data_IF_160282169501
#
_entry.id   IF_160282169501
#
_cell.length_a   1.000
_cell.length_b   1.000
_cell.length_c   1.000
_cell.angle_alpha   90.00
_cell.angle_beta   90.00
_cell.angle_gamma   90.00
#
_symmetry.space_group_name_H-M   'P 1'
#
loop_
_entity.id
_entity.type
_entity.pdbx_description
1 polymer ?
#
# COMPACT_ATOMS: atom_id res chain seq x y z
N UNK A 1 8.07 19.58 5.29
CA UNK A 1 7.64 18.32 4.72
C UNK A 1 7.46 17.00 5.58
N UNK A 2 6.76 16.22 5.46
CA UNK A 2 6.98 15.02 6.77
C UNK A 2 7.79 14.00 5.69
N UNK A 3 8.52 13.41 5.56
CA UNK A 3 9.07 12.11 4.93
C UNK A 3 8.67 11.37 4.78
N UNK A 4 8.54 11.21 3.48
CA UNK A 4 7.26 9.75 2.99
C UNK A 4 8.53 8.13 3.35
N UNK A 5 8.01 7.30 4.33
CA UNK A 5 9.17 6.15 4.49
C UNK A 5 8.08 5.42 4.26
N UNK A 6 8.30 3.73 4.33
CA UNK A 6 7.79 2.91 4.64
C UNK A 6 7.25 3.02 6.18
N UNK A 7 7.95 3.35 7.05
CA UNK A 7 7.94 3.56 8.62
C UNK A 7 6.80 4.70 8.55
N UNK A 8 6.97 6.08 8.38
CA UNK A 8 6.25 6.90 8.47
C UNK A 8 4.28 6.56 7.92
N UNK A 9 4.66 6.07 6.65
CA UNK A 9 3.38 5.81 6.20
C UNK A 9 2.58 4.49 6.66
N UNK A 10 2.90 3.31 7.31
CA UNK A 10 2.85 2.40 8.21
C UNK A 10 2.50 2.66 9.66
N UNK A 11 2.90 4.20 9.86
CA UNK A 11 2.57 4.90 11.39
C UNK A 11 1.20 5.70 10.67
N UNK A 12 1.15 6.13 9.99
CA UNK A 12 0.24 7.17 9.46
C UNK A 12 -1.33 6.12 8.84
N UNK A 13 -0.80 5.17 8.31
CA UNK A 13 -1.76 3.99 8.25
C UNK A 13 -2.64 3.55 9.58
N UNK A 14 -1.91 3.26 10.82
CA UNK A 14 -1.91 2.45 11.77
C UNK A 14 -3.14 3.42 12.43
N UNK A 15 -2.65 4.89 12.40
CA UNK A 15 -3.12 5.97 13.06
C UNK A 15 -4.69 6.37 12.78
N UNK A 16 -4.76 5.96 11.56
CA UNK A 16 -5.93 6.52 10.61
C UNK A 16 -7.02 5.39 11.00
N UNK A 17 -6.60 4.48 10.54
CA UNK A 17 -7.75 3.02 10.67
C UNK A 17 -8.49 2.94 12.29
N UNK A 18 -6.87 3.17 13.13
CA UNK A 18 -7.51 3.16 14.44
C UNK A 18 -8.33 3.87 15.02
N UNK A 19 -8.34 5.51 14.76
CA UNK A 19 -8.86 6.47 14.79
C UNK A 19 -10.59 6.24 14.23
N UNK A 20 -10.59 5.44 12.81
CA UNK A 20 -11.90 5.02 12.36
C UNK A 20 -12.01 3.44 12.84
N UNK A 21 -11.74 2.68 13.72
CA UNK A 21 -12.05 1.21 13.92
C UNK A 21 -13.17 1.03 14.44
N UNK A 22 -14.38 1.54 14.62
CA UNK A 22 -16.12 1.64 14.27
C UNK A 22 -16.35 1.38 13.00
N UNK A 23 -16.05 2.29 12.52
CA UNK A 23 -16.13 2.19 11.66
C UNK A 23 -16.11 0.75 10.18
N UNK A 24 -14.58 1.17 10.53
CA UNK A 24 -13.71 -0.35 9.48
C UNK A 24 -14.65 -1.41 10.10
N UNK A 25 -14.82 -2.15 10.98
CA UNK A 25 -14.95 -3.04 11.87
C UNK A 25 -16.83 -3.77 11.48
N UNK A 26 -17.63 -2.43 10.84
CA UNK A 26 -19.05 -2.23 10.29
C UNK A 26 -18.71 -3.00 9.12
N UNK A 27 -17.74 -2.46 8.12
CA UNK A 27 -17.51 -3.14 6.81
C UNK A 27 -16.36 -4.23 6.75
N UNK A 28 -15.62 -4.66 7.65
CA UNK A 28 -14.34 -5.75 7.56
C UNK A 28 -14.57 -7.21 6.96
N UNK A 29 -16.02 -7.55 6.48
CA UNK A 29 -16.32 -8.57 6.33
C UNK A 29 -17.24 -8.36 5.11
N UNK A 30 -17.09 -7.41 4.59
CA UNK A 30 -17.75 -6.72 3.12
C UNK A 30 -17.02 -6.30 2.03
N UNK A 31 -16.52 -6.56 1.18
CA UNK A 31 -15.43 -6.98 0.33
C UNK A 31 -15.73 -5.42 -0.09
N UNK A 32 -16.40 -5.20 -0.89
CA UNK A 32 -16.81 -3.78 -1.66
C UNK A 32 -16.84 -3.25 -1.08
N UNK A 33 -17.29 -2.82 0.55
CA UNK A 33 -17.54 -1.68 1.53
C UNK A 33 -16.36 -1.63 1.85
N UNK A 34 -15.49 -2.07 2.60
CA UNK A 34 -13.95 -2.31 2.73
C UNK A 34 -12.90 -1.70 1.86
N UNK A 35 -12.92 -2.40 0.28
CA UNK A 35 -12.87 -1.37 -0.62
C UNK A 35 -12.81 0.17 -0.62
N UNK A 36 -14.07 0.75 -0.78
CA UNK A 36 -14.40 1.44 -0.71
C UNK A 36 -14.13 2.82 0.85
N UNK A 37 -13.85 1.89 1.61
CA UNK A 37 -13.45 2.40 3.05
C UNK A 37 -12.21 2.87 2.75
N UNK A 38 -10.95 1.56 2.40
CA UNK A 38 -9.82 1.99 1.94
C UNK A 38 -9.79 3.09 0.79
N UNK A 39 -9.51 3.03 -0.29
CA UNK A 39 -10.06 3.75 -1.36
C UNK A 39 -11.31 4.05 -2.08
N UNK A 40 -11.66 4.94 -2.76
CA UNK A 40 -12.07 4.59 -4.39
C UNK A 40 -13.73 5.75 -3.62
N UNK A 41 -13.57 6.32 -2.33
CA UNK A 41 -14.60 7.45 -1.82
C UNK A 41 -13.75 8.29 -1.06
N UNK A 42 -14.81 9.97 -1.61
CA UNK A 42 -14.06 10.67 -0.29
C UNK A 42 -13.95 10.62 1.19
N UNK A 43 -12.71 10.46 1.53
CA UNK A 43 -12.38 10.37 2.63
C UNK A 43 -12.17 8.70 3.25
N UNK A 44 -11.51 8.61 2.52
CA UNK A 44 -10.95 7.21 2.48
C UNK A 44 -9.74 7.48 3.48
N UNK A 45 -9.33 5.82 3.39
CA UNK A 45 -8.10 6.04 4.17
C UNK A 45 -6.93 6.07 3.34
N UNK A 46 -7.02 6.24 1.78
CA UNK A 46 -6.02 6.66 1.15
C UNK A 46 -5.94 8.01 1.07
N UNK A 47 -7.10 8.48 0.92
CA UNK A 47 -7.00 9.88 0.86
C UNK A 47 -6.49 10.88 1.98
N UNK A 48 -6.67 10.04 2.99
CA UNK A 48 -6.58 10.77 4.42
C UNK A 48 -4.90 10.55 4.74
N UNK A 49 -4.81 9.62 4.05
CA UNK A 49 -2.82 9.77 4.00
C UNK A 49 -1.78 10.21 3.17
N UNK A 50 -3.03 10.43 1.92
CA UNK A 50 -2.30 11.56 1.12
C UNK A 50 -2.42 13.18 1.25
N UNK A 51 -3.36 12.78 1.90
CA UNK A 51 -3.38 14.77 2.75
C UNK A 51 -2.70 14.79 3.80
N UNK A 52 -2.36 13.77 4.52
CA UNK A 52 -1.15 13.94 5.85
C UNK A 52 0.04 14.35 4.98
N UNK A 53 0.75 13.84 3.86
CA UNK A 53 1.56 13.98 3.16
C UNK A 53 1.35 15.08 2.33
N UNK A 54 0.64 16.16 2.19
CA UNK A 54 0.35 16.82 1.23
C UNK A 54 0.43 16.46 -0.15
N UNK A 55 0.14 15.20 -0.44
CA UNK A 55 -0.08 14.61 -2.18
C UNK A 55 -1.49 14.67 -1.98
N UNK A 56 -1.77 14.03 -3.53
CA UNK A 56 -2.81 14.17 -4.32
C UNK A 56 -2.97 12.15 -4.30
N UNK A 57 -4.48 11.97 -4.80
CA UNK A 57 -4.99 10.57 -5.08
C UNK A 57 -4.95 10.47 -6.01
N UNK A 58 -4.81 9.35 -6.75
CA UNK A 58 -5.99 8.79 -7.56
C UNK A 58 -6.13 7.31 -7.42
N UNK A 59 -7.38 7.17 -7.47
CA UNK A 59 -7.76 5.74 -6.72
C UNK A 59 -8.94 5.10 -7.82
N UNK A 60 -8.73 5.27 -9.01
CA UNK A 60 -9.32 4.34 -9.93
C UNK A 60 -8.75 3.52 -10.86
N UNK A 61 -7.89 2.88 -10.17
CA UNK A 61 -7.08 1.63 -10.98
C UNK A 61 -6.21 2.06 -12.11
N UNK A 62 -5.23 2.71 -11.60
CA UNK A 62 -4.01 3.40 -12.80
C UNK A 62 -3.23 2.26 -13.24
N UNK A 63 -3.71 1.40 -14.29
CA UNK A 63 -2.93 0.17 -15.27
C UNK A 63 -3.10 -0.63 -13.99
N UNK A 64 -3.82 -1.26 -13.39
CA UNK A 64 -4.11 -2.50 -12.48
C UNK A 64 -3.99 -1.99 -11.19
N UNK A 65 -2.77 -0.69 -10.75
CA UNK A 65 -2.36 -0.24 -9.69
C UNK A 65 -3.94 0.41 -8.91
N UNK A 66 -4.02 -0.70 -7.20
CA UNK A 66 -5.57 0.06 -6.86
C UNK A 66 -5.73 1.60 -6.46
N UNK A 67 -4.61 2.40 -6.33
CA UNK A 67 -4.34 3.54 -6.17
C UNK A 67 -2.90 4.17 -6.29
N UNK A 68 -3.11 5.12 -6.48
CA UNK A 68 -1.71 5.80 -6.64
C UNK A 68 -1.32 7.54 -5.55
N UNK A 69 -0.11 7.61 -4.87
CA UNK A 69 -0.39 9.19 -4.46
C UNK A 69 1.14 9.70 -5.34
N UNK A 70 0.64 11.08 -5.34
CA UNK A 70 1.30 11.96 -6.41
C UNK A 70 1.73 13.50 -6.13
N UNK A 71 2.47 13.72 -6.42
CA UNK A 71 2.42 15.61 -7.16
C UNK A 71 1.71 16.06 -7.93
N UNK A 72 1.43 17.27 -7.69
CA UNK A 72 0.86 17.85 -9.15
C UNK A 72 1.97 17.26 -10.10
N UNK A 73 3.01 18.32 -10.00
CA UNK A 73 4.17 18.33 -10.90
C UNK A 73 4.46 16.86 -11.33
N UNK A 74 3.78 15.63 -11.03
CA UNK A 74 4.07 14.64 -11.34
C UNK A 74 3.05 14.47 -12.16
N UNK A 75 2.39 14.91 -12.88
CA UNK A 75 1.66 14.87 -13.76
C UNK A 75 2.17 15.45 -15.31
N UNK A 76 2.21 14.94 -16.24
CA UNK A 76 2.51 15.32 -17.74
C UNK A 76 1.93 16.62 -18.12
N UNK A 77 2.93 17.89 -17.98
CA UNK A 77 2.46 18.88 -18.41
C UNK A 77 2.17 18.93 -19.74
N UNK A 78 0.69 20.10 -19.91
CA UNK A 78 0.06 20.53 -21.14
C UNK A 78 -0.87 19.05 -21.58
N UNK A 79 -1.50 18.53 -20.97
CA UNK A 79 -1.94 17.85 -21.08
C UNK A 79 -4.02 18.21 -20.88
N UNK A 80 -5.14 17.22 -21.40
CA UNK A 80 -5.74 17.63 -21.35
C UNK A 80 -6.28 17.92 -19.72
N UNK A 81 -7.60 18.91 -19.16
CA UNK A 81 -7.99 18.82 -17.56
C UNK A 81 -8.61 17.49 -17.19
N UNK A 82 -8.54 16.77 -16.23
CA UNK A 82 -8.95 15.56 -15.77
C UNK A 82 -8.84 14.60 -16.79
N UNK A 83 -7.18 14.30 -17.15
CA UNK A 83 -6.90 13.57 -17.66
C UNK A 83 -5.51 13.00 -16.91
N UNK A 84 -4.96 11.72 -16.76
CA UNK A 84 -3.68 11.23 -15.70
C UNK A 84 -3.00 10.87 -16.24
N UNK A 85 -1.96 11.11 -16.69
CA UNK A 85 -0.66 10.33 -17.28
C UNK A 85 0.52 11.36 -16.59
N UNK A 86 0.65 10.03 -15.06
CA UNK A 86 2.03 10.27 -14.52
C UNK A 86 3.35 10.01 -15.42
N UNK A 87 4.24 11.06 -14.89
CA UNK A 87 5.61 11.16 -15.19
C UNK A 87 6.37 10.26 -13.90
N UNK A 88 5.95 10.39 -12.86
CA UNK A 88 6.48 10.04 -11.38
C UNK A 88 5.79 9.88 -10.38
N UNK A 89 5.68 8.80 -9.57
CA UNK A 89 4.61 8.00 -8.69
C UNK A 89 5.13 8.43 -7.19
N UNK A 90 4.78 8.76 -6.17
CA UNK A 90 5.30 8.63 -4.56
C UNK A 90 5.11 7.23 -4.33
N UNK A 91 3.52 6.90 -3.96
CA UNK A 91 3.34 5.67 -3.43
C UNK A 91 2.14 5.44 -4.58
N UNK A 92 2.97 3.22 -5.05
CA UNK A 92 1.87 2.55 -5.34
C UNK A 92 1.21 2.08 -4.55
N UNK A 93 -0.11 2.05 -4.39
CA UNK A 93 -0.57 1.11 -3.31
C UNK A 93 -1.98 0.35 -4.10
N UNK A 94 -1.60 -1.18 -3.62
CA UNK A 94 -2.63 -2.49 -3.55
C UNK A 94 -3.46 -2.59 -2.49
N UNK A 95 -4.49 -3.28 -2.55
CA UNK A 95 -5.30 -3.82 -1.75
C UNK A 95 -6.42 -5.29 -2.07
N UNK A 96 -5.54 -6.34 -0.80
CA UNK A 96 -6.66 -7.00 -1.22
C UNK A 96 -6.83 -8.06 0.09
N UNK A 97 -8.68 -8.19 -0.60
CA UNK A 97 -8.94 -8.65 0.67
C UNK A 97 -9.72 -10.11 0.75
N UNK A 98 -8.73 -10.92 -0.06
CA UNK A 98 -8.31 -11.97 -0.29
C UNK A 98 -7.35 -12.24 0.19
N UNK A 99 -6.77 -12.74 0.81
CA UNK A 99 -5.15 -13.36 1.26
C UNK A 99 -5.31 -14.61 0.84
N UNK A 100 -5.90 -15.54 0.40
CA UNK A 100 -5.35 -16.79 0.12
C UNK A 100 -4.93 -16.85 -1.13
N UNK A 101 -5.66 -15.96 -2.25
CA UNK A 101 -5.27 -15.80 -3.92
C UNK A 101 -5.15 -14.41 -4.64
N UNK A 102 -4.04 -14.25 -4.50
CA UNK A 102 -4.03 -12.27 -5.37
C UNK A 102 -2.48 -11.78 -5.41
N UNK A 103 -2.11 -12.19 -4.17
CA UNK A 103 -0.90 -11.23 -3.13
C UNK A 103 0.38 -11.15 -4.17
N UNK A 104 0.93 -12.69 -5.13
CA UNK A 104 1.51 -12.65 -5.78
C UNK A 104 1.14 -11.77 -6.78
N UNK A 105 -0.03 -11.77 -7.60
CA UNK A 105 -0.24 -10.73 -8.65
C UNK A 105 -0.20 -9.21 -8.17
N UNK A 106 -0.63 -8.80 -7.37
CA UNK A 106 -0.64 -7.40 -6.54
C UNK A 106 1.15 -7.05 -6.27
N UNK A 107 2.08 -7.77 -5.76
CA UNK A 107 3.40 -7.89 -6.00
C UNK A 107 4.12 -7.78 -6.78
N UNK A 108 3.57 -8.13 -8.44
CA UNK A 108 3.96 -8.60 -9.73
C UNK A 108 3.87 -6.80 -10.21
N UNK A 109 2.49 -6.53 -10.03
CA UNK A 109 2.03 -4.94 -10.29
C UNK A 109 3.34 -4.05 -9.61
N UNK A 110 3.55 -3.71 -8.12
CA UNK A 110 3.92 -2.91 -7.53
C UNK A 110 5.26 -3.08 -8.17
N UNK A 111 6.22 -4.60 -8.63
CA UNK A 111 7.75 -4.57 -8.97
C UNK A 111 7.41 -3.95 -10.11
N UNK A 112 6.98 -3.92 -11.21
CA UNK A 112 6.96 -3.16 -12.35
C UNK A 112 7.17 -1.96 -12.14
N UNK A 113 6.35 -1.18 -11.27
CA UNK A 113 6.22 0.26 -11.01
C UNK A 113 6.85 0.90 -10.57
N UNK A 114 7.62 2.27 -11.24
CA UNK A 114 8.59 2.75 -11.22
C UNK A 114 7.87 4.18 -10.04
N UNK A 115 7.97 3.81 -9.12
CA UNK A 115 7.97 4.47 -7.64
C UNK A 115 8.47 5.08 -6.87
N UNK A 116 8.31 5.97 -5.92
CA UNK A 116 9.16 5.54 -4.29
C UNK A 116 8.91 5.19 -3.35
N UNK A 117 7.73 4.59 -3.50
CA UNK A 117 7.34 4.06 -2.27
C UNK A 117 6.12 2.66 -2.89
N UNK A 118 6.24 1.64 -2.32
CA UNK A 118 5.79 0.31 -2.78
C UNK A 118 4.71 -0.20 -1.97
N UNK A 119 3.64 -0.45 -1.43
CA UNK A 119 2.39 -0.59 -0.20
C UNK A 119 1.64 -1.81 -0.61
N UNK A 120 1.39 -2.69 -0.39
CA UNK A 120 0.37 -3.76 -0.08
C UNK A 120 -0.41 -4.06 1.06
N UNK A 121 -1.54 -3.99 1.09
CA UNK A 121 -2.81 -3.69 2.28
C UNK A 121 -2.60 -5.33 2.38
N UNK A 122 -3.07 -6.11 2.57
CA UNK A 122 -4.10 -7.66 2.83
C UNK A 122 -4.44 -7.38 4.30
N UNK A 123 -5.52 -8.45 4.27
CA UNK A 123 -6.19 -9.05 5.72
C UNK A 123 -6.07 -10.81 5.57
N UNK A 124 -5.24 -11.13 6.54
CA UNK A 124 -5.18 -12.75 6.62
C UNK A 124 -5.27 -13.01 7.64
N UNK A 125 -5.84 -14.29 7.33
CA UNK A 125 -7.23 -15.34 8.43
C UNK A 125 -6.62 -16.47 9.03
N UNK A 126 -5.12 -16.61 9.07
CA UNK A 126 -4.17 -17.29 9.48
C UNK A 126 -2.75 -16.94 9.41
N UNK A 127 -1.70 -17.62 9.89
CA UNK A 127 -0.34 -17.16 9.98
C UNK A 127 0.39 -17.24 8.78
N UNK A 128 0.75 -15.63 8.08
CA UNK A 128 1.28 -15.69 7.22
C UNK A 128 2.93 -15.99 6.64
N UNK A 129 3.31 -16.64 7.73
CA UNK A 129 4.89 -17.04 7.32
C UNK A 129 5.21 -17.39 6.05
N UNK A 130 4.53 -18.78 5.64
CA UNK A 130 4.29 -19.49 4.29
C UNK A 130 4.28 -18.16 3.42
N UNK A 131 3.52 -17.03 3.44
CA UNK A 131 2.96 -16.44 2.65
C UNK A 131 4.22 -14.97 2.51
N UNK A 132 4.68 -14.61 3.23
CA UNK A 132 5.33 -13.89 3.64
C UNK A 132 6.88 -14.29 2.83
N UNK A 133 7.14 -15.64 3.36
CA UNK A 133 8.37 -16.44 2.63
C UNK A 133 8.08 -16.58 0.67
N UNK A 134 7.51 -16.98 0.22
CA UNK A 134 6.89 -17.33 -0.90
C UNK A 134 6.69 -15.29 -1.51
N UNK A 135 6.04 -14.60 -1.29
CA UNK A 135 6.39 -12.76 -1.58
C UNK A 135 7.94 -12.48 -1.13
N UNK A 136 8.55 -13.08 -0.35
CA UNK A 136 9.98 -12.29 -0.33
C UNK A 136 10.81 -13.06 -1.44
N UNK A 137 10.48 -14.61 -1.95
CA UNK A 137 11.25 -15.15 -3.15
C UNK A 137 10.70 -14.41 -4.58
N UNK A 138 9.46 -13.81 -4.26
CA UNK A 138 9.20 -13.24 -6.21
C UNK A 138 9.52 -12.01 -5.84
N UNK A 139 10.10 -11.11 -4.82
CA UNK A 139 10.58 -9.83 -4.78
C UNK A 139 12.56 -10.15 -5.18
N UNK A 140 12.84 -10.87 -4.53
CA UNK A 140 14.02 -11.31 -4.24
C UNK A 140 14.75 -12.05 -5.65
N UNK A 141 13.49 -12.40 -6.48
CA UNK A 141 14.17 -12.78 -7.83
C UNK A 141 14.43 -11.83 -8.74
N UNK A 142 13.83 -10.40 -8.52
CA UNK A 142 13.98 -9.28 -9.41
C UNK A 142 15.16 -8.36 -9.43
N UNK A 143 15.88 -8.00 -10.56
CA UNK A 143 16.70 -6.75 -10.85
C UNK A 143 16.97 -5.48 -9.52
N UNK A 144 15.99 -5.34 -9.02
CA UNK A 144 15.60 -4.09 -8.41
C UNK A 144 15.85 -5.14 -6.86
N UNK A 145 15.57 -5.84 -6.26
CA UNK A 145 15.63 -6.69 -4.50
C UNK A 145 16.32 -5.92 -4.18
N UNK A 146 17.69 -5.96 -4.53
CA UNK A 146 18.95 -5.04 -3.54
C UNK A 146 18.42 -3.81 -3.96
N UNK A 147 18.12 -2.58 -4.59
CA UNK A 147 17.85 -1.53 -4.58
C UNK A 147 16.72 -1.18 -2.97
N UNK A 148 15.60 -2.09 -3.79
CA UNK A 148 14.48 -1.82 -3.04
C UNK A 148 14.60 -2.34 -1.11
N UNK A 149 15.52 -3.21 -0.89
CA UNK A 149 16.47 -3.27 0.12
C UNK A 149 16.87 -2.37 0.99
N UNK A 150 17.67 -1.44 0.15
CA UNK A 150 18.27 -0.64 0.44
C UNK A 150 17.91 0.43 0.98
N UNK A 151 16.92 0.80 0.12
CA UNK A 151 15.95 1.84 -0.04
C UNK A 151 14.80 1.91 1.19
N UNK A 152 15.09 0.87 1.80
CA UNK A 152 13.66 0.60 2.79
C UNK A 152 12.17 1.03 1.91
N UNK A 153 11.74 0.83 0.84
CA UNK A 153 11.20 1.21 0.44
C UNK A 153 9.94 0.41 -0.45
N UNK A 154 9.66 -0.95 0.10
CA UNK A 154 8.53 -1.87 -0.43
C UNK A 154 8.06 -2.21 1.13
N UNK A 155 6.85 -1.74 0.88
CA UNK A 155 5.76 -1.94 2.71
C UNK A 155 5.01 -3.13 2.35
N UNK A 156 4.73 -4.05 2.93
CA UNK A 156 3.81 -4.80 3.30
C UNK A 156 2.84 -4.31 4.47
N UNK A 157 1.60 -4.29 5.25
CA UNK A 157 0.77 -3.91 6.01
C UNK A 157 -0.33 -5.39 5.81
N UNK A 158 0.01 -5.73 7.12
CA UNK A 158 -1.29 -6.55 7.65
C UNK A 158 -2.38 -6.78 8.50
N UNK A 159 -3.80 -6.49 7.79
CA UNK A 159 -4.32 -5.82 8.91
C UNK A 159 -5.60 -7.69 10.09
N UNK A 160 -5.72 -7.32 11.02
CA UNK A 160 -6.28 -8.36 11.42
C UNK A 160 -7.46 -7.74 12.40
N UNK A 161 -8.67 -8.77 11.76
CA UNK A 161 -10.19 -8.06 12.66
C UNK A 161 -10.08 -8.50 14.59
N UNK A 162 -9.49 -9.75 14.73
CA UNK A 162 -9.05 -10.11 15.83
C UNK A 162 -8.34 -9.21 16.70
N UNK A 163 -8.75 -8.35 17.56
CA UNK A 163 -7.61 -7.61 18.53
C UNK A 163 -8.01 -6.35 17.82
N UNK A 164 -7.99 -5.94 16.40
CA UNK A 164 -7.52 -5.03 15.78
C UNK A 164 -6.36 -4.56 15.79
N UNK A 165 -5.85 -5.49 14.99
CA UNK A 165 -3.98 -5.05 15.35
C UNK A 165 -3.55 -5.94 13.63
N UNK A 166 -2.56 -4.53 13.85
CA UNK A 166 -1.59 -4.03 12.60
C UNK A 166 -0.01 -4.54 12.65
N UNK A 167 0.20 -5.27 11.75
CA UNK A 167 1.24 -5.45 11.42
C UNK A 167 2.23 -5.13 10.30
N UNK A 168 3.22 -4.40 10.35
CA UNK A 168 4.24 -3.50 9.26
C UNK A 168 5.50 -5.00 9.11
N UNK A 169 5.65 -4.72 7.54
CA UNK A 169 6.71 -5.39 7.20
C UNK A 169 7.35 -4.78 5.96
N UNK A 170 8.95 -4.72 6.46
CA UNK A 170 10.08 -3.99 5.27
C UNK A 170 10.65 -5.46 4.46
N UNK A 171 10.55 -5.14 3.38
CA UNK A 171 11.25 -5.93 2.44
C UNK A 171 12.94 -5.50 2.66
N UNK A 172 13.67 -6.76 3.02
CA UNK A 172 15.18 -6.78 3.23
C UNK A 172 15.84 -7.85 2.85
N UNK A 173 16.70 -7.59 1.56
CA UNK A 173 17.44 -8.95 0.98
C UNK A 173 17.60 -10.83 2.02
N UNK A 174 17.54 -10.18 3.11
CA UNK A 174 18.18 -11.48 3.91
C UNK A 174 16.70 -11.71 4.46
N UNK A 175 16.06 -11.16 4.31
CA UNK A 175 14.37 -11.68 5.04
C UNK A 175 13.08 -10.19 5.38
N UNK A 176 12.31 -10.26 5.80
CA UNK A 176 11.24 -9.28 6.51
C UNK A 176 11.92 -8.51 7.48
N UNK A 177 11.92 -7.47 7.40
CA UNK A 177 11.92 -6.49 8.75
C UNK A 177 10.94 -6.32 9.11
N UNK A 178 10.12 -6.80 10.48
CA UNK A 178 9.30 -6.44 11.35
C UNK A 178 9.22 -5.00 11.85
N UNK A 179 8.02 -4.31 11.60
CA UNK A 179 7.98 -2.69 12.19
C UNK A 179 7.52 -3.08 13.72
N UNK A 180 8.57 -3.01 14.30
CA UNK A 180 8.35 -3.29 16.32
C UNK A 180 7.56 -1.97 16.87
N UNK A 181 7.07 -1.67 17.60
CA UNK A 181 6.50 -0.25 18.66
C UNK A 181 7.57 -0.44 19.45
#
# INVERSE_FOLDING_TARGET
>A
MTKLTSIDFYNTWKEKVTNRKEEMLKVWRKNKELTLFIKGSENSIIDEIANHFGLLSYEQDYYSIDAILYEKDNLTPKIKANTFWFRDIKVAFEHENNFKSGLYQEISHLLITNCELKVLVAYPDYEPDNELEYLHEIIKGTRHSKELSEKENFLIIFGYETGFEWEGYIYKENNWKKIIE
#
